data_IF_314211519959
#
_entry.id   IF_314211519959
#
_cell.length_a   1.000
_cell.length_b   1.000
_cell.length_c   1.000
_cell.angle_alpha   90.00
_cell.angle_beta   90.00
_cell.angle_gamma   90.00
#
_symmetry.space_group_name_H-M   'P 1'
#
loop_
_entity.id
_entity.type
_entity.pdbx_description
1 polymer ?
#
# COMPACT_ATOMS: atom_id res chain seq x y z
N UNK A 1 48.18 71.74 -11.74
CA UNK A 1 48.23 73.46 -12.14
C UNK A 1 46.62 74.23 -13.19
N UNK A 2 46.79 75.53 -13.17
CA UNK A 2 45.61 76.00 -13.63
C UNK A 2 44.48 75.75 -14.56
N UNK A 3 43.02 76.43 -14.19
CA UNK A 3 41.82 75.75 -14.83
C UNK A 3 41.99 76.97 -16.06
N UNK A 4 40.93 76.68 -17.10
CA UNK A 4 40.35 77.83 -17.97
C UNK A 4 39.22 77.33 -18.46
N UNK A 5 37.88 77.18 -18.21
CA UNK A 5 37.24 78.20 -18.50
C UNK A 5 36.63 78.16 -20.33
N UNK A 6 35.99 78.37 -20.52
CA UNK A 6 34.64 78.75 -21.40
C UNK A 6 33.12 77.94 -21.81
N UNK A 7 32.37 78.77 -21.93
CA UNK A 7 30.62 79.31 -22.41
C UNK A 7 30.14 80.56 -23.18
N UNK A 8 29.56 80.35 -24.09
CA UNK A 8 28.34 80.42 -23.41
C UNK A 8 27.03 79.98 -24.62
N UNK A 9 25.71 79.96 -24.02
CA UNK A 9 24.20 79.73 -24.36
C UNK A 9 24.05 79.60 -25.72
N UNK A 10 23.23 79.54 -26.63
CA UNK A 10 21.40 79.51 -26.68
C UNK A 10 20.98 77.99 -27.26
N UNK A 11 19.93 78.01 -27.29
CA UNK A 11 18.79 78.03 -26.39
C UNK A 11 17.65 78.49 -27.08
N UNK A 12 16.54 76.91 -27.40
CA UNK A 12 15.22 77.17 -27.72
C UNK A 12 13.67 75.92 -27.59
N UNK A 13 12.62 76.80 -27.10
CA UNK A 13 11.92 75.81 -26.66
C UNK A 13 10.35 75.62 -27.98
N UNK A 14 10.12 74.71 -28.22
CA UNK A 14 8.31 74.57 -28.23
C UNK A 14 8.00 73.22 -27.88
N UNK A 15 6.35 73.07 -28.24
CA UNK A 15 5.86 72.11 -27.50
C UNK A 15 5.33 71.16 -28.26
N UNK A 16 5.36 69.75 -27.74
CA UNK A 16 3.74 69.17 -27.40
C UNK A 16 3.31 68.40 -28.68
N UNK A 17 2.93 67.19 -28.32
CA UNK A 17 1.54 66.42 -28.46
C UNK A 17 1.67 65.17 -27.52
N UNK A 18 0.54 64.47 -26.90
CA UNK A 18 0.15 63.22 -26.59
C UNK A 18 0.36 62.71 -27.83
N UNK A 19 0.07 61.25 -27.76
CA UNK A 19 -0.59 59.89 -27.78
C UNK A 19 -0.68 58.66 -26.85
N UNK A 20 -0.91 57.78 -26.84
CA UNK A 20 -1.75 56.82 -25.55
C UNK A 20 -1.69 55.16 -26.17
N UNK A 21 -1.05 54.33 -25.45
CA UNK A 21 -1.45 52.81 -25.59
C UNK A 21 -0.32 52.36 -24.45
N UNK A 22 -1.30 51.69 -23.17
CA UNK A 22 -2.16 50.77 -23.01
C UNK A 22 -1.37 49.51 -23.08
N UNK A 23 -1.22 48.33 -22.49
CA UNK A 23 -1.04 47.03 -22.47
C UNK A 23 0.08 46.16 -23.20
N UNK A 24 0.86 45.69 -22.66
CA UNK A 24 0.94 44.64 -21.70
C UNK A 24 2.75 43.98 -21.64
N UNK A 25 2.69 42.73 -20.82
CA UNK A 25 1.58 42.02 -19.68
C UNK A 25 2.40 41.40 -18.22
N UNK A 26 1.98 41.32 -17.64
CA UNK A 26 2.23 41.19 -16.11
C UNK A 26 2.64 39.93 -15.83
N UNK A 27 3.66 39.24 -16.58
CA UNK A 27 4.03 37.33 -16.72
C UNK A 27 3.95 37.15 -14.87
N UNK A 28 2.97 37.16 -14.06
CA UNK A 28 2.47 36.34 -13.14
C UNK A 28 3.81 34.82 -13.58
N UNK A 29 4.88 34.97 -13.10
CA UNK A 29 5.61 33.17 -12.96
C UNK A 29 5.19 32.71 -11.96
N UNK A 30 3.70 31.94 -12.40
CA UNK A 30 3.54 30.82 -11.67
C UNK A 30 4.54 30.33 -10.69
N UNK A 31 4.95 29.84 -10.00
CA UNK A 31 6.07 29.02 -8.73
C UNK A 31 5.17 28.10 -8.98
N UNK A 32 5.77 26.82 -9.49
CA UNK A 32 5.51 25.79 -8.68
C UNK A 32 5.92 25.77 -7.85
N UNK A 33 5.52 25.23 -7.01
CA UNK A 33 5.84 25.24 -5.70
C UNK A 33 6.02 23.45 -5.79
N UNK A 34 7.01 23.08 -5.23
CA UNK A 34 7.97 21.71 -5.42
C UNK A 34 7.20 21.58 -3.80
N UNK A 35 6.54 20.73 -3.64
CA UNK A 35 5.76 20.60 -2.41
C UNK A 35 7.04 19.49 -2.33
N UNK A 36 7.73 20.13 -1.03
CA UNK A 36 8.81 18.81 -0.07
C UNK A 36 8.36 18.14 0.43
N UNK A 37 9.24 16.67 0.33
CA UNK A 37 9.36 15.21 -0.06
C UNK A 37 8.73 14.95 1.50
N UNK A 38 8.05 14.61 1.89
CA UNK A 38 7.69 14.06 3.41
C UNK A 38 8.56 12.69 4.26
N UNK A 39 9.22 13.32 5.17
CA UNK A 39 9.87 11.89 5.74
C UNK A 39 9.47 10.80 5.80
N UNK A 40 9.76 9.69 5.60
CA UNK A 40 9.15 8.21 5.22
C UNK A 40 8.75 7.94 7.16
N UNK A 41 9.68 8.51 7.90
CA UNK A 41 9.30 8.37 9.26
C UNK A 41 7.99 9.46 9.95
N UNK A 42 7.58 10.39 9.16
CA UNK A 42 6.97 11.01 9.51
C UNK A 42 5.29 10.49 9.13
N UNK A 43 5.78 9.99 8.10
CA UNK A 43 4.69 9.31 6.84
C UNK A 43 4.36 7.46 8.20
N UNK A 44 5.29 6.76 8.50
CA UNK A 44 4.83 6.22 9.43
C UNK A 44 4.76 6.77 11.22
N UNK A 45 4.79 7.51 11.37
CA UNK A 45 3.88 8.22 12.29
C UNK A 45 2.74 8.68 12.49
N UNK A 46 2.33 8.98 11.48
CA UNK A 46 0.99 8.86 11.14
C UNK A 46 0.08 7.60 10.48
N UNK A 47 0.83 6.82 9.90
CA UNK A 47 0.33 5.47 9.93
C UNK A 47 -0.03 4.75 10.81
N UNK A 48 0.91 4.96 12.33
CA UNK A 48 0.63 4.25 13.33
C UNK A 48 -0.49 4.45 13.82
N UNK A 49 -0.45 6.18 13.82
CA UNK A 49 -1.62 6.76 14.84
C UNK A 49 -2.79 6.49 14.24
N UNK A 50 -3.12 6.53 12.53
CA UNK A 50 -4.41 5.90 12.05
C UNK A 50 -4.53 4.77 12.48
N UNK A 51 -3.22 3.46 11.95
CA UNK A 51 -3.93 2.08 12.39
C UNK A 51 -4.19 1.86 13.89
N UNK A 52 -3.98 2.56 14.84
CA UNK A 52 -4.21 2.19 16.45
C UNK A 52 -5.93 2.90 16.27
N UNK A 53 -5.87 4.07 15.56
CA UNK A 53 -7.49 4.82 15.79
C UNK A 53 -8.57 3.87 15.23
N UNK A 54 -8.27 2.82 14.06
CA UNK A 54 -9.21 2.02 13.49
C UNK A 54 -8.85 0.68 14.54
N UNK A 55 -7.65 0.70 14.79
CA UNK A 55 -7.73 -0.78 16.07
C UNK A 55 -8.43 -0.53 17.31
N UNK A 56 -9.11 0.51 17.84
CA UNK A 56 -9.72 1.17 18.84
C UNK A 56 -11.15 1.38 18.28
N UNK A 57 -11.45 0.88 17.55
CA UNK A 57 -12.59 0.87 16.82
C UNK A 57 -13.02 -0.40 16.74
N UNK A 58 -12.50 -1.69 16.00
CA UNK A 58 -12.08 -3.02 16.17
C UNK A 58 -12.35 -3.37 16.99
N UNK A 59 -11.20 -3.48 18.65
CA UNK A 59 -11.15 -4.05 19.73
C UNK A 59 -12.80 -3.79 20.30
N UNK A 60 -12.98 -2.51 19.88
CA UNK A 60 -14.27 -2.10 20.67
C UNK A 60 -15.94 -2.82 20.06
N UNK A 61 -15.19 -3.73 19.28
CA UNK A 61 -16.59 -4.52 18.61
C UNK A 61 -16.69 -6.03 18.83
N UNK A 62 -15.16 -6.87 18.96
CA UNK A 62 -14.70 -8.15 19.11
C UNK A 62 -16.03 -8.42 20.10
N UNK A 63 -16.30 -9.27 20.70
CA UNK A 63 -17.02 -9.64 21.65
C UNK A 63 -18.35 -8.66 22.27
N UNK A 64 -18.62 -8.27 20.41
CA UNK A 64 -20.38 -7.81 20.66
C UNK A 64 -21.25 -8.48 19.87
N UNK A 65 -22.14 -8.69 20.08
CA UNK A 65 -23.36 -9.30 19.10
C UNK A 65 -23.25 -8.92 18.06
N UNK A 66 -23.19 -9.82 16.89
CA UNK A 66 -22.78 -9.52 15.43
C UNK A 66 -23.86 -8.97 14.90
N UNK A 67 -24.23 -8.26 13.80
CA UNK A 67 -25.77 -8.24 12.99
C UNK A 67 -24.55 -8.17 11.55
N UNK A 68 -24.34 -9.80 11.26
CA UNK A 68 -23.98 -10.38 9.75
C UNK A 68 -25.16 -9.42 8.57
N UNK A 69 -24.71 -8.47 8.51
CA UNK A 69 -25.60 -7.79 6.70
C UNK A 69 -24.63 -8.43 5.47
N UNK A 70 -25.17 -9.01 4.75
CA UNK A 70 -23.94 -9.20 3.77
C UNK A 70 -24.23 -8.11 2.81
N UNK A 71 -23.14 -8.07 2.20
CA UNK A 71 -23.46 -7.16 1.05
C UNK A 71 -23.49 -7.92 0.06
N UNK A 72 -23.96 -7.36 -1.11
CA UNK A 72 -24.17 -8.39 -2.60
C UNK A 72 -23.39 -9.30 -2.73
N UNK A 73 -23.35 -10.68 -2.43
CA UNK A 73 -22.09 -11.57 -2.52
C UNK A 73 -21.73 -11.69 -1.39
N UNK A 74 -21.79 -12.78 -0.24
CA UNK A 74 -20.25 -13.04 0.70
C UNK A 74 -19.97 -12.42 2.01
N UNK A 75 -19.94 -10.75 1.67
CA UNK A 75 -19.25 -9.93 2.52
C UNK A 75 -20.08 -9.88 3.83
N UNK A 76 -19.13 -10.07 4.87
CA UNK A 76 -19.93 -10.43 5.79
C UNK A 76 -19.54 -8.76 7.21
N UNK A 77 -19.80 -8.09 7.82
CA UNK A 77 -19.37 -6.95 8.27
C UNK A 77 -19.34 -5.66 7.94
N UNK A 78 -19.96 -4.55 8.16
CA UNK A 78 -20.13 -3.12 7.18
C UNK A 78 -19.82 -1.89 8.21
N UNK A 79 -20.66 -2.38 9.39
CA UNK A 79 -20.61 -1.22 10.49
C UNK A 79 -19.54 -0.90 11.18
N UNK A 80 -18.26 -2.11 11.75
CA UNK A 80 -16.91 -2.04 12.02
C UNK A 80 -16.06 -1.40 11.07
N UNK A 81 -16.44 -2.02 9.87
CA UNK A 81 -15.34 -1.68 8.42
C UNK A 81 -15.79 0.17 8.67
N UNK A 82 -16.43 0.44 8.21
CA UNK A 82 -16.73 2.04 8.05
C UNK A 82 -16.42 2.43 9.18
N UNK A 83 -16.72 2.26 10.50
CA UNK A 83 -16.44 3.04 11.30
C UNK A 83 -14.76 3.12 11.61
N UNK A 84 -13.86 1.96 11.13
CA UNK A 84 -12.36 1.82 11.63
C UNK A 84 -11.69 2.97 10.59
N UNK A 85 -12.43 2.58 9.28
CA UNK A 85 -12.00 3.26 8.34
C UNK A 85 -12.38 4.96 8.65
N UNK A 86 -13.29 5.02 8.44
CA UNK A 86 -13.56 6.82 8.85
C UNK A 86 -12.62 7.33 10.02
N UNK A 87 -12.34 6.45 11.28
CA UNK A 87 -11.14 6.19 12.30
C UNK A 87 -9.82 7.02 11.82
N UNK A 88 -9.13 5.99 10.58
CA UNK A 88 -8.04 5.58 10.09
C UNK A 88 -7.80 7.10 9.25
N UNK A 89 -9.24 6.77 8.29
CA UNK A 89 -9.29 8.33 7.37
C UNK A 89 -9.14 9.94 8.34
N UNK A 90 -9.42 9.98 9.11
CA UNK A 90 -9.58 11.26 10.30
C UNK A 90 -8.47 11.52 10.44
N UNK A 91 -7.59 10.28 10.78
CA UNK A 91 -6.59 10.80 11.82
C UNK A 91 -4.98 11.35 10.69
N UNK A 92 -5.28 10.56 9.00
CA UNK A 92 -4.93 10.98 8.11
C UNK A 92 -5.13 12.07 7.49
N UNK A 93 -6.03 12.69 7.33
CA UNK A 93 -6.72 13.90 6.67
C UNK A 93 -6.23 14.84 7.52
N UNK A 94 -6.32 14.72 9.30
CA UNK A 94 -5.56 15.27 10.16
C UNK A 94 -4.45 16.07 9.89
N UNK A 95 -3.33 14.86 9.40
CA UNK A 95 -2.11 15.37 9.42
C UNK A 95 -1.47 15.82 7.69
N UNK A 96 -2.59 15.01 7.10
CA UNK A 96 -2.12 15.51 5.67
C UNK A 96 -3.60 15.73 4.77
N UNK A 97 -3.97 16.95 4.81
CA UNK A 97 -5.13 17.34 4.55
C UNK A 97 -5.46 17.50 3.04
N UNK A 98 -3.98 17.47 2.44
CA UNK A 98 -3.62 17.17 1.03
C UNK A 98 -3.04 15.75 0.42
N UNK A 99 -3.30 14.89 1.14
CA UNK A 99 -2.90 13.48 0.43
C UNK A 99 -4.09 12.99 -0.37
N UNK A 100 -4.01 12.12 -1.13
CA UNK A 100 -4.90 11.16 -1.53
C UNK A 100 -5.34 9.75 -0.49
N UNK A 101 -6.38 9.14 -0.21
CA UNK A 101 -7.23 8.23 -0.20
C UNK A 101 -7.77 7.00 -0.44
N UNK A 102 -7.19 6.02 -0.69
CA UNK A 102 -8.08 4.80 -1.36
C UNK A 102 -7.94 3.68 0.06
N UNK A 103 -9.41 3.71 0.57
CA UNK A 103 -10.01 2.81 1.56
C UNK A 103 -11.32 1.74 0.59
N UNK A 104 -11.35 0.93 1.07
CA UNK A 104 -11.86 -0.51 1.12
C UNK A 104 -13.59 -0.06 1.18
N UNK A 105 -13.40 0.86 1.99
CA UNK A 105 -15.13 1.17 2.31
C UNK A 105 -15.75 2.25 1.23
N UNK A 106 -14.62 3.62 1.61
CA UNK A 106 -15.03 4.64 0.97
C UNK A 106 -14.72 5.09 0.05
N UNK A 107 -13.60 4.24 -0.93
CA UNK A 107 -13.10 3.83 -2.18
C UNK A 107 -11.44 5.13 -2.03
N UNK A 108 -12.10 6.50 -3.31
CA UNK A 108 -10.96 7.48 -3.53
C UNK A 108 -11.50 8.66 -2.50
N UNK A 109 -10.50 9.21 -1.77
CA UNK A 109 -10.41 10.52 -0.77
C UNK A 109 -9.86 11.42 -1.16
N UNK A 110 -9.43 12.61 -0.92
CA UNK A 110 -8.62 13.47 -1.20
C UNK A 110 -8.25 14.16 -2.36
N UNK A 111 -6.72 14.74 -2.42
CA UNK A 111 -6.03 14.90 -3.78
C UNK A 111 -5.56 13.98 -4.44
N UNK A 112 -6.16 13.62 -5.36
CA UNK A 112 -5.08 12.24 -5.97
C UNK A 112 -4.39 12.21 -7.05
N UNK A 113 -4.25 14.01 -7.59
CA UNK A 113 -2.64 14.97 -7.93
C UNK A 113 -1.85 14.99 -7.32
N UNK A 114 -1.74 14.47 -5.32
CA UNK A 114 -0.84 14.32 -4.43
C UNK A 114 -0.07 13.15 -5.12
N UNK A 115 1.68 13.55 -5.12
CA UNK A 115 2.61 12.54 -4.96
C UNK A 115 2.50 11.14 -3.74
N UNK A 116 1.48 11.24 -2.74
CA UNK A 116 0.80 10.46 -1.89
C UNK A 116 -0.04 9.72 -2.05
N UNK A 117 -0.37 8.77 -1.51
CA UNK A 117 -1.88 7.96 -1.82
C UNK A 117 -1.50 7.05 -0.47
N UNK A 118 -2.64 7.31 0.59
CA UNK A 118 -2.71 6.05 1.58
C UNK A 118 -3.45 4.83 1.33
N UNK A 119 -2.92 3.83 0.97
CA UNK A 119 -3.87 2.58 1.06
C UNK A 119 -4.66 1.97 2.34
N UNK A 120 -5.77 1.84 2.82
CA UNK A 120 -6.75 1.56 3.82
C UNK A 120 -7.54 0.48 3.79
N UNK A 121 -6.81 -0.81 4.18
CA UNK A 121 -8.03 -1.51 4.89
C UNK A 121 -8.09 -1.44 5.86
N UNK A 122 -9.52 -1.18 6.43
CA UNK A 122 -9.98 -1.36 8.08
C UNK A 122 -10.30 -2.44 8.54
N UNK A 123 -10.03 -3.29 8.26
CA UNK A 123 -10.57 -4.85 8.62
C UNK A 123 -10.12 -5.81 8.16
N UNK A 124 -8.81 -6.28 7.19
CA UNK A 124 -8.34 -7.26 6.51
C UNK A 124 -8.40 -8.78 7.46
N UNK A 125 -9.41 -9.56 6.61
CA UNK A 125 -9.96 -10.88 7.17
C UNK A 125 -11.43 -10.54 7.81
N UNK A 126 -12.32 -10.05 7.04
CA UNK A 126 -13.39 -9.79 7.30
C UNK A 126 -14.56 -10.42 7.89
N UNK A 127 -14.08 -11.90 7.32
CA UNK A 127 -14.66 -13.30 7.70
C UNK A 127 -14.56 -13.76 9.02
N UNK A 128 -12.60 -13.66 8.99
CA UNK A 128 -12.28 -14.41 10.16
C UNK A 128 -12.81 -13.92 11.28
N UNK A 129 -12.72 -11.91 11.39
CA UNK A 129 -13.44 -11.15 12.91
C UNK A 129 -14.94 -11.95 12.35
N UNK A 130 -15.94 -11.88 11.46
CA UNK A 130 -17.06 -12.23 11.76
C UNK A 130 -17.17 -13.45 12.33
N UNK A 131 -16.44 -14.59 12.42
CA UNK A 131 -16.65 -15.93 13.08
C UNK A 131 -15.98 -15.65 14.77
N UNK A 132 -15.07 -14.81 14.86
CA UNK A 132 -14.44 -14.28 16.01
C UNK A 132 -12.97 -15.71 15.56
N UNK A 133 -12.77 -15.85 14.66
CA UNK A 133 -11.60 -16.68 14.03
C UNK A 133 -10.41 -15.60 14.05
N UNK A 134 -8.73 -16.00 14.44
CA UNK A 134 -8.05 -14.87 15.24
C UNK A 134 -7.44 -14.55 13.20
N UNK A 135 -6.11 -13.58 13.75
CA UNK A 135 -5.51 -13.67 12.14
C UNK A 135 -6.43 -12.62 11.23
N UNK A 136 -7.17 -11.88 11.76
CA UNK A 136 -7.73 -10.25 10.99
C UNK A 136 -6.24 -8.83 11.74
N UNK A 137 -6.74 -7.97 10.36
CA UNK A 137 -5.62 -6.66 10.82
C UNK A 137 -6.41 -5.66 10.35
N UNK A 138 -5.85 -4.54 10.91
CA UNK A 138 -5.93 -3.00 10.46
C UNK A 138 -4.33 -3.11 9.62
N UNK A 139 -4.64 -2.43 8.13
CA UNK A 139 -3.94 -2.15 7.23
C UNK A 139 -3.85 -0.97 6.88
N UNK A 140 -2.60 0.15 6.86
CA UNK A 140 -2.35 1.55 6.70
C UNK A 140 -1.33 1.24 6.00
N UNK A 141 -0.94 1.28 4.53
CA UNK A 141 0.12 1.62 3.62
C UNK A 141 0.24 3.01 2.71
N UNK A 142 1.23 3.36 3.08
CA UNK A 142 1.88 4.60 1.81
C UNK A 142 2.24 4.72 0.93
N UNK A 143 1.94 5.03 -0.44
CA UNK A 143 2.56 4.84 -1.48
C UNK A 143 3.01 6.60 -1.71
N UNK A 144 4.00 6.27 -2.30
CA UNK A 144 4.70 7.90 -3.00
C UNK A 144 4.88 7.35 -4.66
N UNK A 145 4.37 7.86 -5.62
CA UNK A 145 4.34 7.58 -7.31
C UNK A 145 3.81 6.41 -7.11
N UNK A 146 2.73 5.33 -6.49
CA UNK A 146 2.88 4.07 -6.46
C UNK A 146 3.83 3.10 -5.76
N UNK A 147 4.92 3.61 -5.08
CA UNK A 147 5.86 2.55 -4.80
C UNK A 147 5.53 2.78 -3.00
N UNK A 148 5.51 1.82 -2.37
CA UNK A 148 5.77 1.59 -1.00
C UNK A 148 6.64 2.53 -0.04
N UNK A 149 6.23 3.35 0.85
CA UNK A 149 7.24 4.38 1.51
C UNK A 149 6.86 3.70 2.93
N UNK A 150 6.12 3.78 4.10
CA UNK A 150 5.47 3.62 4.78
C UNK A 150 4.56 2.36 4.98
N UNK A 151 4.71 1.92 6.11
CA UNK A 151 3.09 1.07 5.87
C UNK A 151 2.89 0.43 8.18
N UNK A 152 1.94 0.17 8.56
CA UNK A 152 1.63 -0.12 9.75
C UNK A 152 0.44 -1.36 9.54
N UNK A 153 1.09 -2.54 10.19
CA UNK A 153 -0.74 -3.60 10.41
C UNK A 153 -0.69 -3.82 11.60
N UNK A 154 -1.68 -3.95 11.74
CA UNK A 154 -1.93 -3.85 13.20
C UNK A 154 -2.37 -5.65 13.56
N UNK A 155 -2.44 -6.74 13.66
CA UNK A 155 -2.92 -7.85 14.09
C UNK A 155 -3.81 -8.04 15.12
N UNK A 156 -4.55 -9.02 15.23
CA UNK A 156 -5.69 -9.33 16.32
C UNK A 156 -5.52 -10.80 16.30
N UNK A 157 -4.52 -11.31 17.34
CA UNK A 157 -4.46 -12.93 17.50
C UNK A 157 -5.41 -13.61 18.68
N UNK A 158 -5.05 -14.76 18.76
CA UNK A 158 -6.15 -15.32 20.04
C UNK A 158 -7.18 -15.56 19.60
N UNK A 159 -8.68 -15.27 20.76
CA UNK A 159 -9.88 -15.61 20.17
C UNK A 159 -11.23 -14.88 21.17
N UNK A 160 -11.87 -15.17 21.42
CA UNK A 160 -12.87 -14.62 21.95
C UNK A 160 -13.25 -14.51 23.37
N UNK A 161 -13.01 -13.38 23.98
CA UNK A 161 -12.49 -13.16 25.38
C UNK A 161 -11.62 -13.09 25.58
N UNK A 162 -10.12 -13.29 24.87
CA UNK A 162 -9.02 -13.61 25.11
C UNK A 162 -7.83 -12.82 23.70
N UNK A 163 -8.56 -11.97 23.39
CA UNK A 163 -8.34 -10.88 22.25
C UNK A 163 -6.64 -10.34 22.59
N UNK A 164 -5.36 -10.15 21.70
CA UNK A 164 -4.51 -9.22 22.01
C UNK A 164 -4.22 -8.86 20.69
N UNK A 165 -3.53 -7.70 20.47
CA UNK A 165 -3.25 -7.15 19.10
C UNK A 165 -1.20 -6.87 18.98
N UNK A 166 -1.23 -7.27 18.03
CA UNK A 166 0.30 -7.02 17.56
C UNK A 166 0.94 -6.30 16.17
N UNK A 167 1.82 -5.03 16.33
CA UNK A 167 1.96 -4.34 15.44
C UNK A 167 2.85 -4.35 14.81
N UNK A 168 3.16 -4.68 13.53
CA UNK A 168 4.05 -4.27 12.41
C UNK A 168 4.04 -2.97 11.92
N UNK A 169 5.39 -2.64 11.39
CA UNK A 169 5.65 -1.37 11.11
C UNK A 169 7.02 -1.40 10.73
N UNK A 170 6.97 -0.42 9.00
CA UNK A 170 8.29 -0.65 8.57
C UNK A 170 7.90 0.98 7.77
N UNK A 171 9.40 1.76 7.82
CA UNK A 171 8.91 3.07 6.97
C UNK A 171 10.71 2.72 5.52
N UNK A 172 10.49 3.53 4.45
CA UNK A 172 11.67 3.20 3.38
C UNK A 172 13.16 3.18 4.38
N UNK A 173 14.25 1.95 3.94
CA UNK A 173 15.77 2.31 4.63
C UNK A 173 15.24 2.41 5.96
N UNK A 174 14.14 2.50 6.66
CA UNK A 174 14.39 1.95 8.39
C UNK A 174 14.34 1.02 9.05
N UNK A 175 14.11 -0.42 8.51
CA UNK A 175 13.62 -1.56 8.70
C UNK A 175 12.17 -2.17 8.97
N UNK A 176 12.24 -3.09 8.85
CA UNK A 176 11.16 -3.28 9.65
C UNK A 176 10.78 -3.74 10.91
N UNK A 177 9.75 -4.03 11.99
CA UNK A 177 9.29 -3.97 13.18
C UNK A 177 8.58 -4.88 13.23
N UNK A 178 8.23 -5.26 14.90
CA UNK A 178 6.96 -5.90 15.17
C UNK A 178 6.87 -5.69 16.63
N UNK A 179 6.24 -5.03 17.13
CA UNK A 179 5.99 -4.19 18.54
C UNK A 179 7.48 -3.40 19.12
N UNK A 180 7.83 -2.70 17.90
CA UNK A 180 9.67 -2.26 18.22
C UNK A 180 10.51 -2.90 18.21
N UNK A 181 10.24 -4.49 18.07
CA UNK A 181 11.65 -5.85 18.11
C UNK A 181 12.12 -5.86 16.12
N UNK A 182 13.19 -5.20 16.03
CA UNK A 182 13.27 -5.67 14.52
C UNK A 182 13.27 -7.25 13.83
N UNK A 183 12.79 -7.21 12.67
CA UNK A 183 12.38 -8.22 12.14
C UNK A 183 12.72 -8.75 10.43
N UNK A 184 13.47 -10.08 10.19
CA UNK A 184 14.05 -10.27 9.17
C UNK A 184 13.01 -11.66 8.55
N UNK A 185 13.07 -11.54 7.15
CA UNK A 185 12.36 -13.04 7.09
C UNK A 185 13.45 -14.24 7.16
N UNK A 186 12.66 -15.45 6.87
CA UNK A 186 13.02 -16.67 7.17
C UNK A 186 14.73 -16.98 6.16
N UNK A 187 15.26 -17.70 6.65
CA UNK A 187 16.77 -18.45 5.90
C UNK A 187 16.25 -19.71 5.46
N UNK A 188 15.45 -20.32 5.34
CA UNK A 188 14.58 -21.46 4.66
C UNK A 188 15.24 -21.99 3.12
N UNK A 189 15.62 -22.11 2.56
CA UNK A 189 15.98 -22.63 1.21
C UNK A 189 15.25 -23.77 0.67
N UNK A 190 14.32 -24.75 0.76
CA UNK A 190 13.73 -25.94 0.00
C UNK A 190 12.81 -25.86 0.68
N UNK A 191 11.99 -26.20 -0.24
CA UNK A 191 10.39 -25.97 -0.54
C UNK A 191 10.03 -26.82 0.78
N UNK A 192 10.20 -28.16 0.44
CA UNK A 192 10.30 -29.54 1.85
C UNK A 192 10.62 -28.58 3.47
N UNK A 193 11.01 -27.83 3.41
CA UNK A 193 11.31 -26.94 5.07
C UNK A 193 10.36 -26.27 4.91
N UNK A 194 9.76 -25.63 4.24
CA UNK A 194 9.05 -24.25 4.17
C UNK A 194 7.94 -24.12 4.75
N UNK A 195 7.27 -23.35 5.37
CA UNK A 195 5.68 -23.23 5.71
C UNK A 195 5.37 -22.20 4.28
N UNK A 196 4.54 -22.29 3.53
CA UNK A 196 3.77 -21.23 2.70
C UNK A 196 2.00 -21.14 2.89
N UNK A 197 1.90 -20.10 2.83
CA UNK A 197 0.75 -19.27 2.87
C UNK A 197 0.07 -19.29 1.35
N UNK A 198 -1.16 -18.56 1.50
CA UNK A 198 -1.88 -18.40 0.54
C UNK A 198 -3.61 -18.44 0.58
N UNK A 199 -4.64 -18.04 0.13
CA UNK A 199 -6.29 -17.91 0.09
C UNK A 199 -6.99 -18.22 -1.21
N UNK A 200 -7.59 -19.56 -1.07
CA UNK A 200 -8.40 -19.94 -2.23
C UNK A 200 -9.39 -19.73 -2.41
N UNK A 201 -9.96 -18.29 -2.71
CA UNK A 201 -11.38 -17.43 -2.71
C UNK A 201 -11.73 -18.36 -4.18
N UNK A 202 -13.25 -18.96 -4.51
CA UNK A 202 -13.58 -19.45 -5.55
C UNK A 202 -13.29 -18.47 -6.71
N UNK A 203 -13.10 -18.00 -7.83
CA UNK A 203 -13.36 -17.83 -9.39
C UNK A 203 -13.33 -18.58 -10.14
N UNK A 204 -14.65 -18.78 -10.99
CA UNK A 204 -14.71 -19.47 -11.99
C UNK A 204 -13.77 -19.66 -13.35
N UNK A 205 -13.30 -18.68 -13.12
CA UNK A 205 -11.83 -18.35 -14.42
C UNK A 205 -10.47 -18.75 -14.19
N UNK A 206 -10.47 -18.99 -12.61
CA UNK A 206 -9.17 -19.03 -11.87
C UNK A 206 -9.17 -20.32 -11.10
N UNK A 207 -9.80 -21.50 -10.89
CA UNK A 207 -10.48 -21.91 -10.02
C UNK A 207 -9.53 -23.81 -10.04
N UNK A 208 -9.66 -24.14 -11.64
CA UNK A 208 -8.62 -25.22 -12.06
C UNK A 208 -7.37 -24.52 -11.58
N UNK A 209 -6.54 -23.84 -11.67
CA UNK A 209 -5.11 -23.28 -11.73
C UNK A 209 -4.85 -23.20 -10.28
N UNK A 210 -5.86 -22.19 -9.88
CA UNK A 210 -5.80 -22.30 -8.53
C UNK A 210 -5.25 -23.53 -7.47
N UNK A 211 -6.45 -24.89 -8.11
CA UNK A 211 -6.88 -26.13 -7.35
C UNK A 211 -5.23 -26.79 -7.73
N UNK A 212 -4.70 -26.46 -8.73
CA UNK A 212 -3.45 -27.11 -9.52
C UNK A 212 -2.13 -26.40 -8.40
N UNK A 213 -2.24 -25.13 -8.72
CA UNK A 213 -0.80 -24.90 -7.88
C UNK A 213 -0.96 -25.50 -6.15
N UNK A 214 -2.20 -25.03 -5.60
CA UNK A 214 -2.55 -25.11 -3.96
C UNK A 214 -1.88 -27.14 -4.04
N UNK A 215 -1.85 -27.56 -4.73
CA UNK A 215 -1.95 -29.13 -4.73
C UNK A 215 0.08 -29.06 -5.17
N UNK A 216 0.23 -28.85 -5.82
CA UNK A 216 1.69 -28.75 -6.43
C UNK A 216 2.47 -28.08 -4.56
N UNK A 217 2.39 -27.49 -4.14
CA UNK A 217 2.54 -26.62 -2.79
C UNK A 217 2.64 -27.74 -1.93
N UNK A 218 1.26 -28.41 -2.03
CA UNK A 218 1.11 -28.94 -0.52
C UNK A 218 1.62 -30.61 -1.02
N UNK A 219 1.97 -31.09 -2.17
CA UNK A 219 3.32 -31.96 -2.60
C UNK A 219 4.54 -31.73 -2.25
N UNK A 220 4.78 -30.28 -1.81
CA UNK A 220 6.44 -29.75 -2.50
C UNK A 220 6.89 -29.55 -1.10
N UNK A 221 5.98 -28.82 0.00
CA UNK A 221 6.09 -27.85 1.09
C UNK A 221 5.98 -28.50 2.23
N UNK A 222 6.54 -27.85 3.50
CA UNK A 222 6.03 -28.95 4.82
C UNK A 222 4.49 -28.52 5.59
N UNK A 223 3.87 -27.76 4.55
CA UNK A 223 2.31 -27.80 4.72
C UNK A 223 2.27 -25.79 4.22
N UNK A 224 0.71 -26.26 3.75
CA UNK A 224 0.16 -24.70 3.32
C UNK A 224 -0.43 -24.20 4.29
N UNK A 225 -0.57 -22.77 4.81
CA UNK A 225 -1.87 -22.11 5.39
C UNK A 225 -2.72 -21.39 4.81
N UNK A 226 -3.99 -21.35 5.14
CA UNK A 226 -4.69 -20.16 4.60
C UNK A 226 -5.62 -19.61 6.19
N UNK A 227 -4.80 -18.70 5.94
CA UNK A 227 -5.28 -18.03 6.91
C UNK A 227 -6.30 -16.83 7.44
N UNK A 228 -6.74 -16.50 6.23
CA UNK A 228 -8.00 -15.88 6.02
C UNK A 228 -7.66 -14.19 5.83
N UNK A 229 -6.20 -13.61 6.14
CA UNK A 229 -6.05 -12.39 6.21
C UNK A 229 -4.67 -11.93 5.09
N UNK A 230 -4.34 -11.28 4.16
CA UNK A 230 -3.75 -10.90 3.44
C UNK A 230 -2.47 -9.90 3.27
N UNK A 231 -2.68 -8.46 4.52
CA UNK A 231 -1.65 -8.14 5.24
C UNK A 231 -1.16 -8.99 6.32
N UNK A 232 -1.68 -9.31 7.44
CA UNK A 232 -1.54 -10.15 8.30
C UNK A 232 -0.20 -11.49 7.32
N UNK A 233 -0.51 -12.17 6.41
CA UNK A 233 0.23 -13.25 5.64
C UNK A 233 1.26 -12.54 5.24
N UNK A 234 1.58 -11.38 4.96
CA UNK A 234 3.05 -10.48 4.33
C UNK A 234 3.82 -10.11 5.51
N UNK A 235 2.85 -9.69 6.69
CA UNK A 235 3.52 -9.56 8.40
C UNK A 235 4.27 -10.74 8.43
N UNK A 236 3.56 -11.94 8.72
CA UNK A 236 4.34 -13.38 9.18
C UNK A 236 5.44 -13.85 8.26
N UNK A 237 5.25 -13.42 6.90
CA UNK A 237 6.53 -13.70 6.16
C UNK A 237 7.52 -12.79 6.58
N UNK A 238 7.64 -11.65 6.50
CA UNK A 238 8.15 -10.61 7.16
C UNK A 238 8.75 -10.53 8.42
N UNK A 239 7.95 -11.43 9.43
CA UNK A 239 9.13 -12.19 10.55
C UNK A 239 9.44 -13.80 10.68
N UNK A 240 9.42 -13.84 9.29
CA UNK A 240 9.88 -14.98 9.03
C UNK A 240 9.20 -16.53 9.72
N UNK A 241 7.70 -16.50 10.24
CA UNK A 241 7.29 -17.37 10.23
C UNK A 241 6.48 -18.40 9.60
N UNK A 242 6.27 -17.36 8.44
CA UNK A 242 6.16 -18.20 6.83
C UNK A 242 7.34 -17.76 6.10
N UNK A 243 7.79 -19.07 5.01
CA UNK A 243 8.69 -19.20 3.96
C UNK A 243 8.43 -18.48 2.76
N UNK A 244 7.05 -18.53 2.38
CA UNK A 244 6.55 -17.70 1.18
C UNK A 244 4.79 -17.92 1.52
N UNK A 245 4.08 -16.94 0.33
CA UNK A 245 3.23 -16.09 0.53
C UNK A 245 3.26 -15.87 -1.38
N UNK A 246 1.43 -16.34 -1.58
CA UNK A 246 1.15 -16.44 -2.99
C UNK A 246 -0.13 -16.12 -3.05
N UNK A 247 -0.36 -14.89 -3.58
CA UNK A 247 -1.84 -15.04 -3.76
C UNK A 247 -2.51 -14.27 -5.25
N UNK A 248 -3.53 -14.55 -5.44
CA UNK A 248 -4.58 -13.58 -6.61
C UNK A 248 -5.27 -13.01 -6.41
N UNK A 249 -5.99 -11.72 -7.39
CA UNK A 249 -6.93 -11.03 -7.01
C UNK A 249 -6.59 -9.95 -5.31
N UNK A 250 -5.82 -9.74 -5.02
CA UNK A 250 -5.73 -8.63 -4.13
C UNK A 250 -5.70 -7.07 -4.38
N UNK A 251 -6.41 -6.38 -3.25
CA UNK A 251 -6.74 -5.06 -3.50
C UNK A 251 -5.20 -4.54 -3.32
N UNK A 252 -4.92 -3.03 -3.62
CA UNK A 252 -4.14 -2.25 -3.27
C UNK A 252 -4.05 -2.19 -1.37
N UNK A 253 -5.21 -2.08 -0.65
CA UNK A 253 -5.39 -2.00 0.77
C UNK A 253 -4.51 -3.38 1.02
N UNK A 254 -5.36 -4.21 0.49
CA UNK A 254 -4.87 -5.70 1.46
C UNK A 254 -3.30 -5.51 1.40
N UNK A 255 -2.43 -5.34 0.52
CA UNK A 255 -0.77 -5.61 0.08
C UNK A 255 -0.08 -4.32 0.79
N UNK A 256 -0.77 -2.74 0.49
CA UNK A 256 0.84 -1.67 0.66
C UNK A 256 1.04 -1.69 1.99
N UNK A 257 0.51 -2.25 3.03
CA UNK A 257 1.61 -2.01 4.26
C UNK A 257 2.70 -3.17 4.83
N UNK A 258 1.78 -4.34 4.27
CA UNK A 258 2.59 -6.16 3.96
C UNK A 258 3.72 -6.17 2.86
N UNK A 259 3.62 -5.32 2.01
CA UNK A 259 4.91 -5.39 0.82
C UNK A 259 5.97 -4.58 1.39
N UNK A 260 5.96 -2.80 2.33
CA UNK A 260 6.81 -2.37 2.47
C UNK A 260 7.27 -2.81 3.47
N UNK A 261 6.67 -3.63 4.82
CA UNK A 261 6.81 -4.02 5.85
C UNK A 261 7.80 -5.81 5.71
N UNK A 262 7.53 -6.33 4.36
CA UNK A 262 7.88 -7.33 3.90
C UNK A 262 9.54 -7.46 3.20
N UNK A 263 9.65 -6.08 2.37
CA UNK A 263 10.83 -5.62 1.85
C UNK A 263 11.75 -4.66 2.85
N UNK A 264 11.47 -4.41 3.45
CA UNK A 264 12.22 -4.11 4.95
C UNK A 264 12.87 -5.00 5.96
N UNK A 265 12.04 -6.15 5.47
CA UNK A 265 12.26 -7.16 6.82
C UNK A 265 13.58 -8.21 5.62
N UNK A 266 13.92 -7.61 4.46
CA UNK A 266 14.69 -8.50 2.99
C UNK A 266 13.89 -9.66 2.44
N UNK A 267 12.67 -9.24 2.52
CA UNK A 267 12.16 -10.44 1.49
C UNK A 267 11.62 -9.52 0.42
N UNK A 268 11.40 -10.62 -0.69
CA UNK A 268 11.10 -10.27 -2.36
C UNK A 268 9.83 -10.72 -2.69
N UNK A 269 9.82 -9.41 -3.38
CA UNK A 269 8.01 -9.68 -3.74
C UNK A 269 7.86 -9.31 -5.61
N UNK A 270 7.04 -10.02 -6.29
CA UNK A 270 6.70 -9.91 -7.66
C UNK A 270 5.53 -10.01 -7.78
N UNK A 271 5.13 -10.21 -9.06
CA UNK A 271 3.65 -10.58 -9.40
C UNK A 271 4.32 -12.37 -9.34
N UNK A 272 3.05 -12.93 -9.69
CA UNK A 272 3.06 -14.89 -9.85
C UNK A 272 3.69 -15.10 -11.04
N UNK A 273 4.04 -14.29 -12.11
CA UNK A 273 4.48 -14.50 -13.48
C UNK A 273 6.02 -13.73 -13.15
N UNK A 274 6.87 -13.35 -11.98
CA UNK A 274 7.77 -12.96 -12.10
C UNK A 274 7.94 -11.25 -12.20
N UNK A 275 7.46 -10.96 -12.81
CA UNK A 275 7.12 -9.50 -13.00
C UNK A 275 7.68 -8.76 -11.76
N UNK A 276 8.17 -7.10 -12.30
CA UNK A 276 7.92 -6.24 -11.03
C UNK A 276 6.77 -5.74 -10.56
N UNK A 277 6.25 -6.15 -9.22
CA UNK A 277 4.75 -5.96 -8.25
C UNK A 277 5.11 -3.94 -8.46
N UNK A 278 3.80 -4.27 -8.58
CA UNK A 278 3.11 -2.54 -7.95
C UNK A 278 1.80 -3.40 -7.13
N UNK A 279 1.61 -2.72 -5.89
CA UNK A 279 0.43 -2.73 -5.00
C UNK A 279 -1.31 -2.90 -6.19
N UNK A 280 -1.18 -2.47 -7.21
CA UNK A 280 -2.00 -2.27 -7.90
C UNK A 280 -2.43 -3.77 -8.87
N UNK A 281 -1.29 -4.85 -8.68
CA UNK A 281 -1.44 -5.97 -9.67
C UNK A 281 -1.77 -6.63 -8.93
N UNK A 282 -2.78 -7.63 -9.99
CA UNK A 282 -3.60 -8.63 -9.40
C UNK A 282 -2.94 -10.17 -8.71
N UNK A 283 -1.95 -9.93 -8.64
CA UNK A 283 -1.04 -11.14 -8.09
C UNK A 283 -0.03 -10.91 -8.13
N UNK A 284 0.38 -11.65 -6.36
CA UNK A 284 1.95 -11.85 -5.89
C UNK A 284 2.59 -13.10 -5.42
N UNK A 285 3.63 -13.26 -5.37
CA UNK A 285 4.60 -13.64 -4.92
C UNK A 285 5.78 -13.34 -4.26
N UNK A 286 5.39 -13.88 -2.74
CA UNK A 286 6.47 -13.12 -1.54
C UNK A 286 7.17 -14.03 -0.71
N UNK A 287 8.77 -14.23 -1.26
CA UNK A 287 9.23 -15.20 -0.33
C UNK A 287 10.59 -14.39 0.30
N UNK A 288 11.72 -15.19 1.22
CA UNK A 288 12.84 -15.06 1.18
C UNK A 288 13.58 -15.50 -0.30
N UNK A 289 14.51 -14.45 -0.33
CA UNK A 289 15.36 -14.99 -1.70
C UNK A 289 15.97 -16.02 -1.94
N UNK A 290 16.54 -17.15 -0.88
CA UNK A 290 16.98 -18.49 -1.56
C UNK A 290 15.74 -19.59 -1.86
N UNK A 291 14.34 -19.24 -1.47
CA UNK A 291 13.17 -20.05 -1.80
C UNK A 291 12.49 -19.46 -2.94
N UNK A 292 12.83 -18.24 -3.25
CA UNK A 292 11.99 -17.31 -4.95
C UNK A 292 11.98 -18.18 -5.91
N UNK A 293 13.22 -18.34 -6.67
CA UNK A 293 13.23 -19.45 -7.79
C UNK A 293 12.03 -20.49 -8.22
N UNK A 294 12.44 -21.71 -6.52
CA UNK A 294 11.83 -23.04 -6.25
C UNK A 294 10.16 -22.43 -6.06
N UNK A 295 9.77 -21.03 -5.56
CA UNK A 295 8.16 -20.55 -5.49
C UNK A 295 7.82 -20.16 -6.99
N UNK A 296 8.77 -19.46 -7.80
CA UNK A 296 8.65 -18.78 -9.00
C UNK A 296 8.01 -20.14 -9.85
N UNK A 297 8.51 -21.21 -9.94
CA UNK A 297 8.95 -22.17 -10.88
C UNK A 297 7.52 -23.05 -10.63
N UNK A 298 6.85 -22.41 -9.61
CA UNK A 298 5.58 -23.37 -9.13
C UNK A 298 4.30 -22.26 -9.79
N UNK A 299 4.54 -21.30 -9.62
CA UNK A 299 3.21 -20.15 -9.76
C UNK A 299 3.54 -19.50 -11.34
N UNK A 300 4.53 -19.51 -12.34
CA UNK A 300 5.02 -18.90 -13.40
C UNK A 300 4.26 -20.22 -14.29
N UNK A 301 3.79 -21.49 -14.34
CA UNK A 301 3.13 -21.93 -15.37
C UNK A 301 1.94 -21.97 -15.29
N UNK A 302 1.21 -21.86 -13.98
CA UNK A 302 -0.01 -21.75 -13.97
C UNK A 302 -0.96 -20.26 -14.16
N UNK A 303 0.63 -19.34 -13.93
CA UNK A 303 -0.20 -17.54 -13.51
C UNK A 303 -0.03 -17.49 -15.62
N UNK A 304 0.77 -17.95 -16.29
CA UNK A 304 0.60 -18.09 -17.78
C UNK A 304 -0.07 -18.69 -18.54
N UNK A 305 -0.57 -20.16 -17.77
CA UNK A 305 -2.12 -20.12 -18.31
C UNK A 305 -3.66 -19.63 -18.27
N UNK A 306 -3.45 -19.15 -16.81
CA UNK A 306 -4.63 -18.44 -16.54
C UNK A 306 -4.77 -16.87 -17.97
N UNK A 307 -3.60 -16.53 -17.64
CA UNK A 307 -3.48 -15.63 -18.62
C UNK A 307 -3.82 -15.90 -20.01
N UNK A 308 -3.27 -16.89 -20.88
CA UNK A 308 -3.43 -17.63 -22.16
C UNK A 308 -4.96 -18.12 -21.82
N UNK A 309 -5.61 -18.54 -20.93
CA UNK A 309 -7.29 -18.32 -20.76
C UNK A 309 -8.01 -17.43 -20.84
N UNK A 310 -7.32 -15.95 -20.65
CA UNK A 310 -8.40 -14.74 -20.48
C UNK A 310 -8.00 -14.19 -19.82
N UNK A 311 -7.27 -14.78 -18.25
CA UNK A 311 -8.14 -13.96 -16.92
C UNK A 311 -6.84 -12.72 -17.08
N UNK A 312 -7.67 -12.03 -16.68
CA UNK A 312 -6.57 -10.23 -16.88
C UNK A 312 -6.19 -10.20 -15.02
N UNK A 313 -5.29 -10.13 -15.10
CA UNK A 313 -3.70 -10.53 -14.19
C UNK A 313 -3.05 -8.79 -13.92
N UNK A 314 -3.50 -7.92 -15.07
CA UNK A 314 -3.12 -6.42 -14.56
C UNK A 314 -3.42 -5.46 -13.94
N UNK A 315 -2.85 -4.42 -13.90
CA UNK A 315 -2.74 -3.53 -12.74
C UNK A 315 -4.56 -2.69 -12.72
N UNK A 316 -5.27 -3.02 -11.59
CA UNK A 316 -6.22 -2.69 -11.10
C UNK A 316 -6.83 -1.29 -9.67
N UNK A 317 -7.45 -1.29 -9.91
CA UNK A 317 -8.17 0.19 -8.53
C UNK A 317 -7.04 1.13 -8.50
N UNK A 318 -6.75 1.20 -9.29
CA UNK A 318 -6.08 2.56 -9.36
C UNK A 318 -6.45 3.98 -9.65
N UNK A 319 -6.38 4.79 -8.75
CA UNK A 319 -7.34 5.92 -8.58
C UNK A 319 -7.34 6.99 -9.66
N UNK A 320 -8.34 7.12 -10.84
CA UNK A 320 -8.18 8.25 -11.74
C UNK A 320 -7.52 9.23 -11.82
N UNK A 321 -6.17 9.77 -12.16
CA UNK A 321 -5.52 10.63 -12.11
C UNK A 321 -4.11 10.53 -11.17
N UNK A 322 -4.05 9.28 -10.47
CA UNK A 322 -2.73 9.31 -9.90
C UNK A 322 -2.08 8.76 -10.48
N UNK A 323 -0.42 9.49 -10.22
CA UNK A 323 0.48 9.19 -10.72
C UNK A 323 1.30 7.95 -10.07
N UNK A 324 1.14 6.96 -11.49
CA UNK A 324 2.18 5.89 -11.40
C UNK A 324 3.57 6.17 -12.36
N UNK A 325 4.85 6.42 -11.76
CA UNK A 325 5.71 5.93 -12.25
C UNK A 325 6.08 4.58 -13.04
N UNK A 326 6.10 4.86 -14.09
CA UNK A 326 6.79 3.44 -15.12
C UNK A 326 8.21 2.91 -14.68
N UNK A 327 8.31 1.86 -14.49
CA UNK A 327 8.89 1.26 -13.36
C UNK A 327 9.29 1.60 -12.01
N UNK A 328 8.32 1.85 -11.31
CA UNK A 328 7.86 2.36 -9.55
C UNK A 328 8.01 0.39 -8.91
N UNK A 329 9.31 -0.08 -9.69
CA UNK A 329 10.16 -1.24 -8.75
C UNK A 329 10.53 0.19 -7.71
N UNK A 330 10.55 -0.62 -6.73
CA UNK A 330 12.15 -0.31 -5.62
C UNK A 330 13.44 -0.25 -6.02
N UNK A 331 14.11 0.42 -6.21
CA UNK A 331 15.58 0.46 -6.08
C UNK A 331 16.18 0.03 -5.39
N UNK A 332 16.71 -1.47 -5.37
CA UNK A 332 17.53 -1.90 -4.81
C UNK A 332 18.57 -1.51 -4.19
#
# INVERSE_FOLDING_TARGET
MQALQRNPVVGSRRQGKLCSAIGTARRQRASVLVRAKVAADELLAVAKKAAQAGTEVVMAALDKPRSITYKEGTDIVTETDRASEAAVVGAIQAAFPGHAVLGEEGGVLGDVGSDYLWCVDPLDGTVNFAHGYQSFCVSVGVLRHATPVAGCVVEFIGGPKQWTTRTFTASRNGGAFVDGQQIFVSRVKELKDALIATELVYYEDMWPQLSALHRSFTEQCRGVRMSGAAAANLCHLAMGCLDGYWQYNLKPWDAAAGAIILEEAGGRITTADGLAYSVFDRSLVATNDALYEKVLGLTEPQTSRMQAEGVQLGSWCVPKGYRVRSGAQLDR
#
